data_IF_413088201249
#
_entry.id   IF_413088201249
#
_cell.length_a   1.000
_cell.length_b   1.000
_cell.length_c   1.000
_cell.angle_alpha   90.00
_cell.angle_beta   90.00
_cell.angle_gamma   90.00
#
_symmetry.space_group_name_H-M   'P 1'
#
loop_
_entity.id
_entity.type
_entity.pdbx_description
1 polymer ?
#
# COMPACT_ATOMS: atom_id res chain seq x y z
N UNK A 1 -24.99 1.31 7.23
CA UNK A 1 -23.53 1.79 7.26
C UNK A 1 -23.51 2.41 6.22
N UNK A 2 -23.08 4.27 6.42
CA UNK A 2 -23.12 5.05 5.36
C UNK A 2 -21.53 5.11 5.16
N UNK A 3 -21.36 5.46 3.88
CA UNK A 3 -20.27 4.86 2.99
C UNK A 3 -19.77 6.12 2.44
N UNK A 4 -18.75 7.11 1.87
CA UNK A 4 -18.82 7.81 1.07
C UNK A 4 -17.97 9.51 2.23
N UNK A 5 -17.86 8.80 3.44
CA UNK A 5 -17.38 9.59 4.12
C UNK A 5 -16.08 9.75 4.81
N UNK A 6 -15.88 10.29 5.82
CA UNK A 6 -14.43 10.52 6.63
C UNK A 6 -14.95 10.95 7.82
N UNK A 7 -14.77 10.23 9.15
CA UNK A 7 -15.37 10.24 10.19
C UNK A 7 -14.17 10.47 10.77
N UNK A 8 -14.16 11.64 12.29
CA UNK A 8 -13.57 11.82 13.38
C UNK A 8 -14.14 10.98 14.36
N UNK A 9 -12.67 10.09 15.24
CA UNK A 9 -12.65 9.14 15.89
C UNK A 9 -11.53 8.19 15.96
N UNK A 10 -11.67 7.38 17.21
CA UNK A 10 -10.65 6.46 17.30
C UNK A 10 -10.76 5.15 16.48
N UNK A 11 -9.97 5.05 15.30
CA UNK A 11 -10.60 4.41 14.27
C UNK A 11 -11.05 2.71 14.99
N UNK A 12 -10.09 2.24 15.75
CA UNK A 12 -10.04 0.87 16.26
C UNK A 12 -11.96 0.60 16.80
N UNK A 13 -12.46 1.52 17.75
CA UNK A 13 -13.50 1.81 18.29
C UNK A 13 -14.75 1.81 16.92
N UNK A 14 -14.26 2.92 15.73
CA UNK A 14 -15.36 2.58 14.75
C UNK A 14 -15.25 2.05 14.01
N UNK A 15 -13.98 0.94 13.69
CA UNK A 15 -13.81 -0.33 13.07
C UNK A 15 -15.16 -1.22 13.60
N UNK A 16 -15.24 -1.54 14.82
CA UNK A 16 -16.07 -2.20 15.49
C UNK A 16 -17.49 -2.21 15.15
N UNK A 17 -17.94 -1.03 14.37
CA UNK A 17 -19.28 -0.72 14.19
C UNK A 17 -19.27 -1.15 12.97
N UNK A 18 -18.90 -1.62 12.34
CA UNK A 18 -19.01 -2.15 11.14
C UNK A 18 -19.20 -3.53 10.71
N UNK A 19 -19.91 -3.78 10.30
CA UNK A 19 -20.14 -5.19 9.74
C UNK A 19 -18.97 -6.51 9.43
N UNK A 20 -18.65 -7.73 9.73
CA UNK A 20 -17.68 -8.45 9.14
C UNK A 20 -18.09 -8.60 7.56
N UNK A 21 -16.59 -8.57 7.67
CA UNK A 21 -16.36 -9.10 5.83
C UNK A 21 -17.49 -8.22 5.21
N UNK A 22 -17.31 -6.96 5.14
CA UNK A 22 -17.89 -5.63 3.92
C UNK A 22 -17.15 -4.77 3.76
N UNK A 23 -15.85 -5.03 3.71
CA UNK A 23 -14.94 -3.98 3.01
C UNK A 23 -13.74 -5.04 2.21
N UNK A 24 -13.81 -4.03 1.03
CA UNK A 24 -13.03 -4.86 -0.37
C UNK A 24 -11.98 -4.55 -0.24
N UNK A 25 -11.18 -2.95 0.91
CA UNK A 25 -9.69 -3.07 0.37
C UNK A 25 -9.74 -2.33 1.86
N UNK A 26 -8.39 -2.94 2.40
CA UNK A 26 -7.93 -1.67 3.20
C UNK A 26 -6.42 -1.40 3.21
N UNK A 27 -6.66 -0.23 2.49
CA UNK A 27 -4.97 0.33 2.37
C UNK A 27 -4.49 1.61 3.62
N UNK A 28 -3.99 1.60 4.12
CA UNK A 28 -3.12 2.14 4.85
C UNK A 28 -1.72 2.74 5.18
N UNK A 29 -1.41 4.11 5.68
CA UNK A 29 0.29 4.40 6.50
C UNK A 29 0.25 4.80 7.60
N UNK A 30 -0.12 4.29 9.43
CA UNK A 30 -0.78 4.32 10.24
C UNK A 30 0.70 5.24 10.99
N UNK A 31 0.53 6.04 11.57
CA UNK A 31 1.70 6.74 12.23
C UNK A 31 2.64 5.69 12.92
N UNK A 32 3.93 6.10 12.21
CA UNK A 32 5.42 5.79 12.28
C UNK A 32 5.59 5.47 13.96
N UNK A 33 6.34 5.25 14.17
CA UNK A 33 6.63 5.03 15.89
C UNK A 33 7.56 6.50 15.94
N UNK A 34 7.27 7.13 16.83
CA UNK A 34 7.83 8.27 17.17
C UNK A 34 8.79 8.86 16.35
N UNK A 35 8.08 9.05 15.41
CA UNK A 35 8.85 9.83 13.73
C UNK A 35 8.30 11.65 13.55
N UNK A 36 7.51 11.79 14.32
CA UNK A 36 6.78 12.85 14.01
C UNK A 36 5.47 13.10 15.25
N UNK A 37 5.57 14.29 15.56
CA UNK A 37 4.61 15.18 16.62
C UNK A 37 3.43 15.33 15.55
N UNK A 38 2.43 14.34 15.52
CA UNK A 38 1.46 14.47 15.00
C UNK A 38 0.57 15.39 16.33
N UNK A 39 -0.51 16.40 16.00
CA UNK A 39 -1.26 17.47 16.62
C UNK A 39 -2.08 16.02 17.24
N UNK A 40 -2.21 16.44 18.51
CA UNK A 40 -2.86 15.09 19.30
C UNK A 40 -2.37 13.82 19.59
N UNK A 41 -0.82 13.48 18.62
CA UNK A 41 -0.48 12.25 18.81
C UNK A 41 0.97 11.87 19.60
N UNK A 42 1.22 12.04 20.47
CA UNK A 42 2.68 11.74 21.02
C UNK A 42 3.44 10.58 20.55
N UNK A 43 3.31 10.28 19.42
CA UNK A 43 4.08 8.93 19.37
C UNK A 43 4.16 7.88 20.31
N UNK A 44 4.29 6.25 19.27
CA UNK A 44 4.24 5.27 19.75
C UNK A 44 5.59 4.88 20.20
N UNK A 45 6.38 4.58 21.04
CA UNK A 45 7.25 3.99 21.21
C UNK A 45 7.93 2.67 20.60
N UNK A 46 8.88 2.26 19.68
CA UNK A 46 9.15 1.53 19.11
C UNK A 46 8.79 0.16 19.48
N UNK A 47 9.13 -0.48 21.21
CA UNK A 47 9.02 -1.85 21.68
C UNK A 47 7.23 -1.79 22.02
N UNK A 48 6.49 -0.45 21.67
CA UNK A 48 5.03 -0.54 22.09
C UNK A 48 4.36 -0.87 21.25
N UNK A 49 4.98 -0.40 20.10
CA UNK A 49 4.01 -0.73 18.53
C UNK A 49 3.44 -1.45 18.21
N UNK A 50 4.04 -2.78 17.95
CA UNK A 50 3.55 -3.78 18.20
C UNK A 50 2.01 -4.22 18.57
N UNK A 51 2.01 -3.84 19.90
CA UNK A 51 0.91 -4.28 21.26
C UNK A 51 0.20 -3.19 20.73
N UNK A 52 0.43 -2.01 20.26
CA UNK A 52 -0.44 -0.98 19.93
C UNK A 52 -1.32 -1.18 18.56
N UNK A 53 -0.59 -1.70 17.59
CA UNK A 53 -1.34 -1.68 16.20
C UNK A 53 -1.81 -3.01 16.04
N UNK A 54 -1.68 -4.38 16.47
CA UNK A 54 -2.05 -5.59 16.52
C UNK A 54 -4.11 -5.69 16.60
N UNK A 55 -4.12 -4.88 17.05
CA UNK A 55 -5.36 -4.83 17.53
C UNK A 55 -6.71 -4.69 16.43
N UNK A 56 -5.62 -3.10 15.78
CA UNK A 56 -6.20 -2.79 14.91
C UNK A 56 -5.94 -3.68 13.46
N UNK A 57 -4.91 -4.48 13.41
CA UNK A 57 -5.00 -5.63 12.34
C UNK A 57 -5.80 -6.97 12.08
N UNK A 58 -6.38 -7.06 13.86
CA UNK A 58 -7.81 -8.01 14.00
C UNK A 58 -8.70 -7.68 13.64
N UNK A 59 -8.76 -6.19 14.18
CA UNK A 59 -10.46 -5.61 13.40
C UNK A 59 -10.18 -5.34 12.13
N UNK A 60 -9.13 -4.92 11.04
CA UNK A 60 -9.27 -4.96 9.65
C UNK A 60 -9.29 -6.44 9.61
N UNK A 61 -8.72 -7.17 9.87
CA UNK A 61 -9.02 -8.70 9.13
C UNK A 61 -10.76 -9.36 9.27
N UNK A 62 -11.08 -8.86 10.39
CA UNK A 62 -12.73 -9.31 10.73
C UNK A 62 -13.75 -8.29 9.80
N UNK A 63 -13.23 -7.03 9.42
CA UNK A 63 -14.33 -6.51 8.75
C UNK A 63 -14.04 -6.47 7.09
N UNK A 64 -12.42 -7.03 6.53
CA UNK A 64 -12.35 -7.24 5.43
C UNK A 64 -13.10 -8.24 4.96
N UNK A 65 -13.14 -8.67 3.55
CA UNK A 65 -14.04 -9.78 3.13
C UNK A 65 -13.06 -10.69 2.95
N UNK A 66 -13.62 -12.26 2.60
CA UNK A 66 -12.79 -12.93 1.98
C UNK A 66 -11.86 -12.89 0.68
N UNK A 67 -12.04 -11.59 -0.30
CA UNK A 67 -12.07 -11.55 -1.89
C UNK A 67 -11.10 -10.35 -1.29
N UNK A 68 -11.19 -10.12 -0.15
CA UNK A 68 -10.33 -8.99 0.25
C UNK A 68 -8.87 -8.52 0.33
N UNK A 69 -7.65 -7.59 0.12
CA UNK A 69 -6.73 -7.12 0.83
C UNK A 69 -6.50 -6.48 1.89
N UNK A 70 -5.58 -6.22 2.65
CA UNK A 70 -4.94 -5.54 3.19
C UNK A 70 -3.43 -4.93 2.78
N UNK A 71 -3.46 -3.64 2.51
CA UNK A 71 -2.13 -2.90 2.20
C UNK A 71 -1.90 -2.12 3.39
N UNK A 72 -0.86 -2.17 3.43
CA UNK A 72 0.28 -1.55 4.63
C UNK A 72 1.51 -0.72 4.60
N UNK A 73 1.26 0.55 4.15
CA UNK A 73 2.48 1.08 3.97
C UNK A 73 3.12 1.60 5.70
N UNK A 74 4.36 1.21 5.82
CA UNK A 74 4.94 1.39 7.21
C UNK A 74 6.49 1.25 6.72
N UNK A 75 7.19 2.24 7.83
CA UNK A 75 8.88 2.24 7.34
C UNK A 75 8.99 2.24 9.17
N UNK A 76 10.33 1.43 9.27
CA UNK A 76 11.27 1.27 10.17
C UNK A 76 11.60 2.51 11.34
N UNK A 77 12.37 2.96 12.40
CA UNK A 77 12.98 4.21 12.47
C UNK A 77 14.20 3.50 12.89
N UNK A 78 15.64 4.20 12.94
CA UNK A 78 16.23 4.48 13.80
C UNK A 78 16.23 4.95 14.96
N UNK A 79 17.04 4.56 15.83
CA UNK A 79 17.10 4.93 17.28
C UNK A 79 18.39 4.58 18.12
N UNK A 80 18.69 5.27 18.68
CA UNK A 80 20.39 5.15 19.12
C UNK A 80 21.51 4.73 18.00
N UNK A 81 21.56 5.11 17.12
CA UNK A 81 22.63 4.30 15.78
C UNK A 81 21.96 3.30 15.17
N UNK A 82 20.80 2.47 15.55
CA UNK A 82 20.28 1.46 14.83
C UNK A 82 18.79 1.02 14.19
N UNK A 83 18.98 0.66 13.61
CA UNK A 83 17.13 0.44 13.23
C UNK A 83 16.66 -0.82 13.91
N UNK A 84 15.69 -0.01 14.30
CA UNK A 84 14.71 -1.10 15.13
C UNK A 84 13.70 -1.62 14.59
N UNK A 85 13.81 -3.01 15.14
CA UNK A 85 12.59 -4.55 14.19
C UNK A 85 11.42 -4.43 14.17
N UNK A 86 10.58 -3.60 14.51
CA UNK A 86 9.25 -3.49 15.03
C UNK A 86 8.26 -4.20 13.99
N UNK A 87 9.21 -3.69 12.78
CA UNK A 87 7.94 -3.82 11.94
C UNK A 87 8.44 -5.26 11.18
N UNK A 88 9.34 -5.66 11.26
CA UNK A 88 9.17 -7.31 11.14
C UNK A 88 9.07 -8.46 12.41
N UNK A 89 9.00 -7.61 13.48
CA UNK A 89 7.87 -8.38 14.52
C UNK A 89 6.50 -8.09 14.81
N UNK A 90 5.72 -6.91 13.97
CA UNK A 90 4.51 -6.74 13.61
C UNK A 90 4.63 -7.78 12.51
N UNK A 91 4.74 -7.92 11.73
CA UNK A 91 4.52 -8.76 10.15
C UNK A 91 4.85 -10.49 11.14
N UNK A 92 5.58 -10.86 12.11
CA UNK A 92 5.91 -11.68 12.20
C UNK A 92 4.44 -12.36 12.95
N UNK A 93 4.27 -11.36 14.00
CA UNK A 93 2.85 -11.63 15.07
C UNK A 93 1.52 -11.64 14.14
N UNK A 94 1.35 -10.70 13.32
CA UNK A 94 0.53 -10.68 12.24
C UNK A 94 0.30 -12.02 11.27
N UNK A 95 0.75 -13.16 11.42
CA UNK A 95 1.22 -14.30 10.34
C UNK A 95 1.07 -15.44 11.32
N UNK A 96 0.82 -15.09 13.17
CA UNK A 96 0.68 -15.80 14.20
C UNK A 96 -0.51 -15.80 14.64
N UNK A 97 -1.31 -14.85 14.70
CA UNK A 97 -2.02 -14.50 15.48
C UNK A 97 -3.23 -13.80 14.93
N UNK A 98 -3.54 -13.98 13.43
CA UNK A 98 -4.69 -13.94 12.71
C UNK A 98 -4.42 -14.73 10.84
N UNK A 99 -5.47 -14.41 10.58
CA UNK A 99 -5.46 -15.51 9.18
C UNK A 99 -5.05 -14.75 7.93
N UNK A 100 -4.58 -13.69 8.20
CA UNK A 100 -4.18 -12.62 7.13
C UNK A 100 -2.69 -13.28 6.44
N UNK A 101 -2.79 -13.62 4.97
CA UNK A 101 -1.48 -14.60 4.72
C UNK A 101 -0.71 -13.40 3.43
N UNK A 102 0.34 -12.69 4.05
CA UNK A 102 1.32 -12.16 3.15
C UNK A 102 1.56 -12.92 1.69
N UNK A 103 0.87 -11.90 0.91
CA UNK A 103 0.53 -12.04 -0.48
C UNK A 103 2.06 -11.33 -0.94
N UNK A 104 2.42 -10.27 -1.32
CA UNK A 104 3.87 -9.40 -1.28
C UNK A 104 4.11 -8.72 -0.42
N UNK A 105 5.43 -8.36 -0.43
CA UNK A 105 6.27 -7.73 0.01
C UNK A 105 7.02 -6.85 -0.68
N UNK A 106 6.38 -5.31 -1.17
CA UNK A 106 6.83 -4.00 -1.96
C UNK A 106 7.74 -3.38 -1.72
N UNK A 107 8.58 -2.71 -2.38
CA UNK A 107 9.58 -1.95 -1.98
C UNK A 107 9.12 -0.45 -2.61
N UNK A 108 8.44 0.65 -1.61
CA UNK A 108 8.07 2.02 -2.85
C UNK A 108 9.03 2.88 -2.55
N UNK A 109 9.93 3.06 -3.49
CA UNK A 109 11.25 3.70 -3.69
C UNK A 109 10.80 5.08 -4.00
N UNK A 110 11.00 6.33 -2.87
CA UNK A 110 10.39 7.79 -3.15
C UNK A 110 11.31 8.48 -4.21
N UNK A 111 11.87 7.95 -4.69
CA UNK A 111 12.75 8.28 -5.76
C UNK A 111 13.12 10.04 -5.43
N UNK A 112 13.80 10.45 -4.24
CA UNK A 112 14.08 11.62 -3.56
C UNK A 112 14.37 11.06 -2.71
N UNK A 113 15.34 11.29 -1.82
CA UNK A 113 15.72 11.59 -0.48
C UNK A 113 17.21 12.25 -0.22
N UNK A 114 17.53 13.24 0.40
CA UNK A 114 18.70 13.59 0.76
C UNK A 114 19.68 12.71 1.48
N UNK A 115 21.00 12.41 0.77
CA UNK A 115 21.99 11.99 0.95
C UNK A 115 22.54 12.19 2.70
N UNK A 116 22.77 10.96 3.46
CA UNK A 116 23.21 10.92 4.54
C UNK A 116 24.94 10.85 4.58
N UNK A 117 25.49 11.56 5.54
CA UNK A 117 27.13 11.44 5.76
C UNK A 117 27.42 10.39 6.59
N UNK A 118 26.43 9.79 7.52
CA UNK A 118 26.81 8.32 8.55
C UNK A 118 25.92 7.33 8.07
N UNK A 119 25.11 7.27 7.12
CA UNK A 119 24.01 6.49 6.97
C UNK A 119 23.99 6.34 5.21
N UNK A 120 23.44 5.42 5.05
CA UNK A 120 22.66 4.61 3.50
C UNK A 120 21.39 6.28 3.59
N UNK A 121 21.43 6.87 2.33
CA UNK A 121 20.28 7.31 2.20
C UNK A 121 18.91 6.73 2.15
N UNK A 122 17.58 6.74 3.48
CA UNK A 122 16.56 6.43 3.24
C UNK A 122 15.68 6.49 2.18
N UNK A 123 15.42 6.18 1.26
CA UNK A 123 14.23 6.25 -0.23
C UNK A 123 13.36 4.97 -0.31
N UNK A 124 13.38 4.56 0.60
CA UNK A 124 12.03 2.96 0.36
C UNK A 124 11.30 3.08 1.71
N UNK A 125 10.36 2.56 1.34
CA UNK A 125 9.20 2.06 2.68
C UNK A 125 8.86 0.99 2.38
N UNK A 126 8.37 0.34 2.97
CA UNK A 126 8.11 -1.01 3.08
C UNK A 126 6.39 -1.10 2.60
N UNK A 127 5.80 -2.18 1.93
CA UNK A 127 4.39 -2.09 1.91
C UNK A 127 4.54 -3.71 1.79
N UNK A 128 3.41 -3.88 2.71
CA UNK A 128 3.47 -5.44 2.63
C UNK A 128 1.55 -5.80 2.47
N UNK A 129 1.25 -6.84 1.34
CA UNK A 129 -0.07 -6.73 1.11
C UNK A 129 -0.14 -8.37 1.28
N UNK A 130 -1.34 -8.18 2.15
CA UNK A 130 -2.44 -9.49 2.99
C UNK A 130 -3.93 -9.14 2.37
N UNK A 131 -3.84 -10.85 2.20
CA UNK A 131 -5.22 -11.24 1.75
C UNK A 131 -5.55 -12.55 3.00
N UNK A 132 -6.95 -12.90 3.07
CA UNK A 132 -7.56 -13.97 3.76
C UNK A 132 -7.25 -15.17 3.22
N UNK A 133 -7.74 -15.23 1.80
CA UNK A 133 -8.03 -16.29 1.14
C UNK A 133 -7.08 -16.08 -0.25
N UNK A 134 -6.59 -17.35 -0.85
CA UNK A 134 -6.29 -17.34 -2.29
C UNK A 134 -7.23 -16.60 -3.43
N UNK A 135 -8.45 -16.18 -2.72
CA UNK A 135 -9.63 -16.28 -3.82
C UNK A 135 -9.78 -14.40 -3.84
N UNK A 136 -8.60 -13.88 -2.96
CA UNK A 136 -8.67 -12.67 -2.97
C UNK A 136 -8.48 -11.45 -4.54
N UNK A 137 -8.93 -10.46 -4.90
CA UNK A 137 -9.62 -10.06 -6.25
C UNK A 137 -7.54 -9.62 -6.39
N UNK A 138 -7.40 -9.53 -7.73
CA UNK A 138 -6.18 -8.78 -8.07
C UNK A 138 -6.00 -9.24 -9.68
N UNK A 139 -6.00 -7.26 -10.22
CA UNK A 139 -5.60 -7.41 -11.73
C UNK A 139 -4.18 -6.94 -11.56
N UNK A 140 -3.13 -7.83 -12.23
CA UNK A 140 -2.03 -7.35 -12.67
C UNK A 140 -2.00 -6.65 -13.88
N UNK A 141 -2.25 -6.83 -14.66
CA UNK A 141 -2.93 -6.18 -15.67
C UNK A 141 -3.29 -4.64 -15.33
N UNK A 142 -3.87 -3.98 -14.50
CA UNK A 142 -4.04 -2.59 -14.08
C UNK A 142 -3.14 -2.07 -13.38
N UNK A 143 -1.88 -2.80 -12.88
CA UNK A 143 -0.88 -2.34 -11.98
C UNK A 143 0.44 -2.57 -13.29
N UNK A 144 0.26 -2.54 -14.58
CA UNK A 144 1.38 -2.59 -15.92
C UNK A 144 2.13 -1.23 -15.76
N UNK A 145 3.05 -1.33 -15.78
CA UNK A 145 4.18 0.20 -15.80
C UNK A 145 4.70 0.40 -17.23
N UNK A 146 4.91 1.52 -17.81
CA UNK A 146 5.75 1.96 -19.27
C UNK A 146 6.62 0.84 -19.09
N UNK A 147 6.93 0.86 -20.47
CA UNK A 147 8.66 -0.25 -20.88
C UNK A 147 9.33 0.71 -20.87
N UNK A 148 10.74 0.00 -20.01
CA UNK A 148 11.90 0.96 -19.85
C UNK A 148 12.45 1.25 -21.54
N UNK A 149 13.03 2.49 -21.52
CA UNK A 149 13.58 2.36 -22.70
C UNK A 149 14.56 1.50 -23.32
N UNK A 150 15.06 0.83 -22.55
CA UNK A 150 16.06 -0.55 -22.34
C UNK A 150 15.22 -1.69 -23.47
N UNK A 151 14.01 -1.65 -22.81
CA UNK A 151 12.57 -2.54 -23.26
C UNK A 151 12.30 -2.52 -24.62
N UNK A 152 12.14 -1.29 -25.05
CA UNK A 152 11.30 -0.48 -25.95
C UNK A 152 12.68 -0.92 -27.18
N UNK A 153 13.58 -0.82 -26.84
CA UNK A 153 14.93 -0.70 -27.94
C UNK A 153 14.97 -2.37 -28.48
N UNK A 154 14.88 -3.04 -27.28
CA UNK A 154 14.84 -4.77 -27.59
C UNK A 154 13.49 -4.68 -28.31
N UNK A 155 11.97 -4.42 -28.13
CA UNK A 155 11.09 -4.03 -29.18
C UNK A 155 11.46 -4.28 -30.65
N UNK A 156 12.21 -3.14 -30.89
CA UNK A 156 12.97 -3.04 -32.50
C UNK A 156 14.08 -3.82 -32.90
N UNK A 157 14.38 -4.84 -32.28
CA UNK A 157 15.53 -6.07 -32.50
C UNK A 157 15.53 -6.89 -31.81
N UNK A 158 13.72 -8.02 -32.40
CA UNK A 158 13.44 -8.97 -31.31
C UNK A 158 14.88 -10.01 -31.03
N UNK A 159 15.36 -10.48 -30.15
CA UNK A 159 15.91 -11.57 -30.47
C UNK A 159 15.37 -12.62 -30.28
N UNK A 160 15.48 -13.79 -30.76
CA UNK A 160 15.04 -14.89 -31.32
C UNK A 160 15.49 -15.46 -30.23
N UNK A 161 14.75 -15.68 -28.78
CA UNK A 161 14.90 -16.89 -27.89
C UNK A 161 14.99 -18.24 -28.05
N UNK A 162 16.02 -19.07 -28.16
CA UNK A 162 16.26 -20.18 -27.78
C UNK A 162 15.60 -20.97 -26.46
N UNK A 163 13.92 -21.40 -26.45
CA UNK A 163 14.09 -21.94 -24.76
C UNK A 163 15.25 -22.91 -24.66
N UNK A 164 15.03 -23.16 -23.35
CA UNK A 164 15.75 -23.86 -22.48
C UNK A 164 15.27 -25.14 -22.96
N UNK A 165 15.78 -26.11 -23.08
CA UNK A 165 15.81 -27.49 -23.62
C UNK A 165 14.81 -28.04 -22.20
N UNK A 166 14.01 -28.72 -22.33
CA UNK A 166 13.23 -29.22 -21.06
C UNK A 166 13.63 -30.90 -21.31
N UNK A 167 13.66 -31.84 -20.38
CA UNK A 167 13.73 -33.23 -21.13
C UNK A 167 12.34 -33.96 -21.48
N UNK A 168 11.39 -33.17 -21.78
CA UNK A 168 9.97 -33.09 -22.65
C UNK A 168 10.14 -32.77 -23.83
N UNK A 169 10.75 -31.41 -24.20
CA UNK A 169 10.68 -30.82 -25.45
C UNK A 169 11.78 -30.92 -26.09
N UNK A 170 12.53 -31.72 -26.52
CA UNK A 170 14.05 -32.09 -26.82
C UNK A 170 14.69 -31.74 -28.46
N UNK A 171 12.85 -31.84 -29.41
CA UNK A 171 12.76 -31.70 -30.60
C UNK A 171 12.05 -30.90 -31.47
N UNK A 172 11.43 -29.33 -30.49
CA UNK A 172 11.30 -28.27 -31.04
C UNK A 172 12.13 -27.05 -31.39
N UNK A 173 12.21 -26.69 -32.80
CA UNK A 173 13.26 -25.49 -32.95
C UNK A 173 12.23 -24.44 -32.75
N UNK A 174 11.04 -24.69 -32.35
CA UNK A 174 10.02 -23.47 -32.38
C UNK A 174 10.68 -21.97 -31.25
N UNK A 175 10.63 -20.98 -32.37
CA UNK A 175 10.74 -19.64 -31.75
C UNK A 175 9.92 -18.78 -31.73
N UNK A 176 8.92 -19.14 -30.33
CA UNK A 176 8.26 -18.09 -29.96
C UNK A 176 8.57 -16.29 -29.93
N UNK A 177 7.87 -15.88 -31.07
CA UNK A 177 8.31 -14.29 -31.34
C UNK A 177 7.53 -13.67 -29.80
N UNK A 178 8.20 -13.10 -28.94
CA UNK A 178 7.93 -12.56 -27.72
C UNK A 178 7.45 -11.02 -28.33
N UNK A 179 5.65 -11.03 -28.34
CA UNK A 179 4.98 -9.84 -28.53
C UNK A 179 4.58 -8.55 -27.26
N UNK A 180 5.15 -7.40 -27.17
CA UNK A 180 5.11 -6.68 -26.25
C UNK A 180 3.55 -6.61 -26.33
N UNK A 181 2.93 -6.60 -24.17
CA UNK A 181 1.82 -6.33 -24.17
C UNK A 181 1.30 -4.68 -24.18
N UNK A 182 -0.14 -4.64 -24.62
CA UNK A 182 0.10 -3.23 -25.24
C UNK A 182 -0.04 -2.39 -23.65
N UNK A 183 -0.27 -3.06 -23.07
CA UNK A 183 -0.91 -2.54 -21.45
C UNK A 183 0.56 -2.24 -21.03
N UNK A 184 1.73 -2.38 -21.16
CA UNK A 184 2.78 -2.37 -20.76
C UNK A 184 3.53 -3.38 -20.09
N UNK A 185 4.43 -3.15 -19.20
CA UNK A 185 5.43 -4.14 -18.95
C UNK A 185 4.80 -4.44 -17.64
N UNK A 186 4.77 -5.76 -16.96
CA UNK A 186 4.73 -6.50 -15.67
C UNK A 186 5.49 -4.97 -14.32
N UNK A 187 4.24 -5.56 -13.20
CA UNK A 187 5.16 -4.58 -12.10
C UNK A 187 6.14 -5.60 -11.72
N UNK A 188 6.87 -5.05 -10.72
CA UNK A 188 8.05 -5.43 -10.26
C UNK A 188 8.06 -5.01 -8.52
N UNK A 189 8.58 -6.34 -7.53
CA UNK A 189 8.23 -5.33 -6.33
C UNK A 189 9.03 -3.96 -5.70
N UNK A 190 9.41 -3.60 -6.98
CA UNK A 190 9.92 -2.05 -6.83
C UNK A 190 8.99 -1.16 -7.08
N UNK A 191 7.95 -0.55 -6.60
CA UNK A 191 7.39 0.19 -7.14
C UNK A 191 8.06 2.02 -6.96
N UNK A 192 8.40 2.32 -8.15
CA UNK A 192 8.96 3.68 -8.77
C UNK A 192 8.02 4.86 -8.37
N UNK A 193 7.60 5.39 -7.90
CA UNK A 193 6.51 6.81 -7.54
C UNK A 193 7.13 7.89 -7.03
N UNK A 194 7.31 8.88 -7.23
CA UNK A 194 7.73 9.94 -6.64
C UNK A 194 7.08 10.56 -5.26
N UNK A 195 7.56 10.69 -4.44
CA UNK A 195 6.65 11.56 -3.16
C UNK A 195 6.42 12.71 -3.24
N UNK A 196 4.71 12.78 -3.02
CA UNK A 196 4.75 14.63 -3.91
C UNK A 196 5.53 15.50 -3.04
N UNK A 197 5.84 16.56 -4.07
CA UNK A 197 6.85 17.32 -3.01
C UNK A 197 5.59 18.96 -2.35
N UNK A 198 4.06 18.54 -2.43
CA UNK A 198 3.51 20.04 -2.65
C UNK A 198 3.22 19.55 -0.64
N UNK A 199 3.39 20.38 -0.08
CA UNK A 199 2.23 20.42 1.61
C UNK A 199 0.81 20.36 0.84
N UNK A 200 0.37 19.36 1.72
CA UNK A 200 -1.52 19.68 1.19
C UNK A 200 -1.97 20.95 2.09
N UNK A 201 -0.94 20.95 3.76
CA UNK A 201 -1.11 22.29 4.42
C UNK A 201 0.49 22.46 5.05
N UNK A 202 0.01 23.52 6.13
CA UNK A 202 1.19 23.50 6.44
C UNK A 202 1.73 22.50 7.60
N UNK A 203 0.83 22.23 7.96
CA UNK A 203 0.52 21.47 9.95
C UNK A 203 0.82 19.82 9.01
N UNK A 204 0.17 19.38 7.79
CA UNK A 204 0.71 18.21 7.47
C UNK A 204 2.15 17.67 7.24
N UNK A 205 2.48 16.71 7.86
CA UNK A 205 3.48 16.14 7.64
C UNK A 205 4.29 15.00 7.13
N UNK A 206 2.89 14.06 6.84
CA UNK A 206 3.39 12.83 6.12
C UNK A 206 2.10 12.57 5.09
N UNK A 207 2.03 12.42 3.86
CA UNK A 207 1.12 12.19 3.24
C UNK A 207 1.92 11.16 2.22
N UNK A 208 1.10 10.43 2.01
CA UNK A 208 1.85 9.39 0.93
C UNK A 208 1.19 9.62 -0.34
N UNK A 209 1.98 9.52 -1.96
CA UNK A 209 1.52 10.28 -2.99
C UNK A 209 0.13 9.74 -3.12
N UNK A 210 -0.98 10.24 -3.96
CA UNK A 210 -2.52 9.99 -4.40
C UNK A 210 -2.38 8.58 -5.82
N UNK A 211 -1.14 9.24 -6.35
CA UNK A 211 -0.25 7.71 -7.51
C UNK A 211 -0.29 6.55 -7.14
N UNK A 212 0.65 6.07 -5.71
CA UNK A 212 0.58 5.37 -5.45
C UNK A 212 -0.52 4.99 -4.69
N UNK A 213 -1.67 5.47 -4.31
CA UNK A 213 -3.05 4.72 -3.54
C UNK A 213 -3.81 4.35 -4.85
N UNK A 214 -3.99 5.06 -5.88
CA UNK A 214 -4.46 4.90 -7.17
C UNK A 214 -3.91 3.49 -7.79
N UNK A 215 -2.52 2.97 -7.57
CA UNK A 215 -1.60 2.15 -8.23
C UNK A 215 -2.38 0.54 -7.46
N UNK A 216 -2.64 0.60 -6.23
CA UNK A 216 -2.85 -0.57 -5.58
C UNK A 216 -4.71 -0.14 -5.91
N UNK A 217 -5.44 0.55 -5.36
CA UNK A 217 -6.43 0.65 -5.74
C UNK A 217 -6.99 -0.06 -6.68
N UNK A 218 -6.72 0.03 -7.95
CA UNK A 218 -7.10 -0.49 -9.29
C UNK A 218 -6.51 -2.02 -9.11
N UNK A 219 -5.80 -2.63 -8.57
CA UNK A 219 -5.18 -3.80 -9.07
C UNK A 219 -5.75 -4.68 -7.59
N UNK A 220 -6.46 -3.78 -7.16
CA UNK A 220 -6.47 -4.97 -5.60
C UNK A 220 -8.52 -5.04 -5.73
N UNK A 221 -8.69 -3.87 -6.06
CA UNK A 221 -10.53 -3.70 -6.13
C UNK A 221 -11.27 -3.20 -7.42
N UNK A 222 -12.37 -3.45 -7.56
CA UNK A 222 -13.49 -3.33 -8.81
C UNK A 222 -13.85 -1.85 -8.56
N UNK A 223 -14.75 -1.22 -9.66
CA UNK A 223 -15.29 -0.24 -9.57
C UNK A 223 -16.83 -0.65 -8.82
N UNK A 224 -16.90 0.35 -7.60
CA UNK A 224 -18.05 0.16 -6.72
C UNK A 224 -17.51 -0.60 -5.59
N UNK A 225 -16.60 -1.26 -5.39
CA UNK A 225 -15.98 -1.73 -4.21
C UNK A 225 -15.89 -0.69 -3.18
N UNK A 226 -15.57 -1.19 -2.13
CA UNK A 226 -15.69 -0.11 -0.66
C UNK A 226 -14.24 -0.26 0.26
N UNK A 227 -13.30 1.01 -0.18
CA UNK A 227 -11.90 1.36 0.40
C UNK A 227 -11.94 2.07 2.14
N UNK A 228 -11.43 1.32 2.61
CA UNK A 228 -11.17 2.12 3.86
C UNK A 228 -9.65 2.49 4.14
N UNK A 229 -9.75 3.54 5.04
CA UNK A 229 -8.25 3.63 5.63
C UNK A 229 -8.65 4.29 6.78
N UNK A 230 -8.43 3.54 7.49
CA UNK A 230 -8.18 3.77 9.15
C UNK A 230 -7.82 4.71 9.89
N UNK A 231 -6.36 5.27 9.26
CA UNK A 231 -5.47 6.42 9.70
C UNK A 231 -5.66 7.63 8.16
N UNK A 232 -6.85 7.80 8.14
CA UNK A 232 -7.06 8.80 6.96
C UNK A 232 -6.05 10.00 6.18
N UNK A 233 -5.48 10.55 7.79
CA UNK A 233 -5.29 12.06 7.52
C UNK A 233 -6.28 12.98 6.74
N UNK A 234 -5.38 13.84 5.56
CA UNK A 234 -5.78 14.62 4.90
C UNK A 234 -6.83 13.83 3.66
N UNK A 235 -6.71 12.72 3.66
CA UNK A 235 -8.24 12.14 3.31
C UNK A 235 -7.67 11.75 1.45
N UNK A 236 -6.55 11.26 1.26
CA UNK A 236 -5.26 11.01 0.03
C UNK A 236 -5.87 9.82 -0.32
N UNK A 237 -6.59 8.68 0.36
CA UNK A 237 -6.90 6.86 0.02
C UNK A 237 -8.92 7.70 -0.17
N UNK A 238 -9.36 8.54 0.24
CA UNK A 238 -10.56 8.67 -0.01
C UNK A 238 -10.97 9.38 -1.07
N UNK A 239 -9.53 10.36 -1.56
CA UNK A 239 -9.76 11.27 -3.27
C UNK A 239 -9.47 9.91 -4.06
N UNK A 240 -8.72 9.27 -3.86
CA UNK A 240 -8.11 8.37 -4.67
C UNK A 240 -9.13 7.33 -5.31
N UNK A 241 -10.10 6.52 -4.05
CA UNK A 241 -11.33 6.27 -4.58
C UNK A 241 -12.35 6.71 -5.54
N UNK A 242 -12.54 8.00 -4.88
CA UNK A 242 -13.44 8.78 -5.60
C UNK A 242 -12.94 8.94 -7.30
N UNK A 243 -12.08 9.35 -7.33
CA UNK A 243 -11.00 9.35 -8.89
C UNK A 243 -11.67 8.15 -9.53
N UNK A 244 -11.32 7.55 -8.77
CA UNK A 244 -11.49 5.46 -9.29
C UNK A 244 -12.62 5.17 -9.88
N UNK A 245 -13.91 6.25 -8.71
CA UNK A 245 -15.04 5.38 -9.22
C UNK A 245 -15.70 4.17 -7.80
N UNK A 246 -14.79 4.23 -6.59
CA UNK A 246 -14.65 3.23 -5.63
C UNK A 246 -15.77 3.87 -4.64
N UNK A 247 -16.15 3.45 -3.72
CA UNK A 247 -16.67 3.57 -2.22
C UNK A 247 -15.62 4.13 -1.47
N UNK A 248 -15.51 4.57 -0.21
CA UNK A 248 -14.41 5.17 0.57
C UNK A 248 -14.82 5.12 2.10
N UNK A 249 -14.71 4.61 2.83
CA UNK A 249 -14.72 4.93 4.31
C UNK A 249 -13.17 5.60 4.80
N UNK A 250 -13.42 6.64 5.86
CA UNK A 250 -11.88 6.86 6.07
C UNK A 250 -12.21 7.44 7.67
N UNK A 251 -11.22 7.24 8.61
CA UNK A 251 -11.32 7.68 10.02
C UNK A 251 -9.89 8.45 10.53
N UNK A 252 -10.08 8.80 10.82
CA UNK A 252 -8.56 10.13 11.53
C UNK A 252 -9.15 10.82 12.84
N UNK A 253 -8.29 10.51 14.05
CA UNK A 253 -8.87 10.97 15.49
C UNK A 253 -8.62 13.04 15.31
N UNK A 254 -8.15 13.04 14.27
CA UNK A 254 -7.55 14.61 14.29
C UNK A 254 -9.08 15.37 13.43
N UNK A 255 -9.26 15.97 14.03
CA UNK A 255 -10.71 16.49 13.62
C UNK A 255 -10.20 18.07 12.56
N UNK A 256 -9.33 18.32 12.34
CA UNK A 256 -8.97 19.56 11.74
C UNK A 256 -8.52 18.52 10.02
N UNK A 257 -7.68 17.51 10.27
CA UNK A 257 -7.64 16.49 9.17
C UNK A 257 -9.04 15.96 8.51
N UNK A 258 -9.77 15.78 9.42
CA UNK A 258 -10.83 15.32 8.83
C UNK A 258 -11.44 16.46 7.74
N UNK A 259 -11.57 17.44 8.50
CA UNK A 259 -12.25 18.80 7.85
C UNK A 259 -11.42 18.90 6.16
N UNK A 260 -10.09 19.06 6.26
CA UNK A 260 -9.66 19.67 5.48
C UNK A 260 -9.70 18.20 4.07
N UNK A 261 -9.91 16.93 4.48
CA UNK A 261 -9.84 15.62 3.49
C UNK A 261 -11.43 15.69 3.32
N UNK A 262 -12.44 16.29 3.96
CA UNK A 262 -13.86 16.44 3.47
C UNK A 262 -14.10 17.80 2.35
N UNK A 263 -13.11 18.96 2.60
CA UNK A 263 -13.03 20.23 1.67
C UNK A 263 -12.83 19.66 0.30
N UNK A 264 -11.28 18.24 0.26
CA UNK A 264 -10.90 17.72 -0.89
C UNK A 264 -11.75 16.81 -1.36
N UNK A 265 -12.85 16.37 -1.02
CA UNK A 265 -13.76 15.50 -1.44
C UNK A 265 -15.20 16.44 -2.14
N UNK A 266 -15.32 17.48 -1.55
CA UNK A 266 -16.01 18.65 -1.92
C UNK A 266 -16.24 18.57 -3.74
#
# INVERSE_FOLDING_TARGET
>A
MEINKILCGDSLKLMKDLPDNSVDLVITSPPYSIMKTYIDFKGIHPDEYVEWFLPYCKEIERIMKPTGSFILNINDKVQNGFRHPYVFDLISRLHKETELKMFERLFWNKMKGLPNRSRFGDRVEYIFWFAKSDQFYFDIDEMRTEYSQKSIQRMKNPLKKRFARTEENQNSDEYKEWKPNPKGALPTTLVNISSESKRISDNHVAVYPLELVKYFIKGSTKVGDLVLDPFSGTGTTSVASKDLGRNWLGFDINQEYVDLANKRLS
#
